data_IF_967267647505
#
_entry.id   IF_967267647505
#
_cell.length_a   1.000
_cell.length_b   1.000
_cell.length_c   1.000
_cell.angle_alpha   90.00
_cell.angle_beta   90.00
_cell.angle_gamma   90.00
#
_symmetry.space_group_name_H-M   'P 1'
#
loop_
_entity.id
_entity.type
_entity.pdbx_description
1 polymer ?
#
# COMPACT_ATOMS: atom_id res chain seq x y z
N UNK A 1 -6.22 -26.44 -7.19
CA UNK A 1 -6.41 -25.74 -5.99
C UNK A 1 -5.21 -24.23 -5.96
N UNK A 2 -4.32 -24.53 -6.97
CA UNK A 2 -3.31 -23.69 -7.25
C UNK A 2 -4.11 -22.18 -7.84
N UNK A 3 -4.97 -22.54 -8.54
CA UNK A 3 -5.86 -21.32 -9.56
C UNK A 3 -6.55 -20.17 -8.14
N UNK A 4 -7.00 -20.83 -7.36
CA UNK A 4 -7.59 -20.08 -6.54
C UNK A 4 -6.75 -19.01 -5.75
N UNK A 5 -5.29 -20.03 -5.16
CA UNK A 5 -4.02 -19.07 -4.90
C UNK A 5 -3.43 -17.99 -5.02
N UNK A 6 -3.50 -18.45 -6.87
CA UNK A 6 -2.68 -17.57 -7.52
C UNK A 6 -3.50 -16.59 -7.85
N UNK A 7 -4.83 -16.56 -7.74
CA UNK A 7 -6.10 -15.42 -8.52
C UNK A 7 -5.57 -14.45 -6.92
N UNK A 8 -6.03 -15.42 -5.79
CA UNK A 8 -5.70 -14.43 -4.64
C UNK A 8 -4.69 -13.70 -4.77
N UNK A 9 -3.33 -14.00 -4.89
CA UNK A 9 -2.09 -13.32 -5.08
C UNK A 9 -2.25 -12.27 -6.12
N UNK A 10 -2.87 -12.30 -6.93
CA UNK A 10 -2.94 -11.34 -8.17
C UNK A 10 -4.18 -10.23 -7.67
N UNK A 11 -4.94 -10.35 -6.91
CA UNK A 11 -5.68 -9.40 -6.40
C UNK A 11 -4.76 -8.70 -4.97
N UNK A 12 -4.34 -9.54 -4.21
CA UNK A 12 -3.52 -8.77 -3.17
C UNK A 12 -2.11 -8.25 -4.12
N UNK A 13 -1.43 -8.40 -4.87
CA UNK A 13 -0.75 -7.46 -5.42
C UNK A 13 -1.27 -6.20 -6.27
N UNK A 14 -2.10 -6.15 -6.63
CA UNK A 14 -3.61 -5.16 -7.30
C UNK A 14 -3.69 -4.09 -6.06
N UNK A 15 -4.08 -5.15 -4.95
CA UNK A 15 -4.60 -4.02 -3.47
C UNK A 15 -2.95 -3.61 -3.22
N UNK A 16 -1.96 -3.41 -3.37
CA UNK A 16 -0.75 -3.46 -2.26
C UNK A 16 -0.07 -2.30 -3.52
N UNK A 17 -0.40 -2.46 -5.23
CA UNK A 17 0.31 -1.45 -5.95
C UNK A 17 -0.91 -0.14 -6.28
N UNK A 18 -1.95 -0.41 -5.66
CA UNK A 18 -3.00 0.91 -5.63
C UNK A 18 -2.65 1.78 -4.25
N UNK A 19 -2.38 1.15 -3.19
CA UNK A 19 -1.72 1.09 -1.71
C UNK A 19 -0.95 2.48 -2.42
N UNK A 20 0.11 1.51 -2.95
CA UNK A 20 1.32 2.64 -3.69
C UNK A 20 0.97 4.01 -4.33
N UNK A 21 0.19 3.66 -5.23
CA UNK A 21 -0.22 4.54 -5.98
C UNK A 21 -0.96 5.64 -5.32
N UNK A 22 -2.01 5.27 -4.41
CA UNK A 22 -2.68 6.01 -3.90
C UNK A 22 -2.08 7.20 -2.55
N UNK A 23 -1.03 6.35 -2.24
CA UNK A 23 0.00 7.34 -1.17
C UNK A 23 0.58 8.16 -1.66
N UNK A 24 1.09 8.01 -2.80
CA UNK A 24 2.49 8.65 -3.82
C UNK A 24 1.34 10.03 -4.51
N UNK A 25 -0.11 9.49 -4.43
CA UNK A 25 -0.82 10.20 -5.27
C UNK A 25 -1.74 11.26 -4.52
N UNK A 26 -1.70 10.83 -3.10
CA UNK A 26 -2.67 11.49 -1.82
C UNK A 26 -1.81 13.00 -1.58
N UNK A 27 -3.02 14.14 -1.75
CA UNK A 27 -2.67 15.70 -2.35
C UNK A 27 -1.97 15.73 -0.16
N UNK A 28 -1.11 16.02 -0.29
CA UNK A 28 -0.35 16.27 1.25
C UNK A 28 -1.28 17.23 2.17
N UNK A 29 -1.37 18.88 1.60
CA UNK A 29 -2.03 19.72 1.49
C UNK A 29 -3.50 18.62 1.96
N UNK A 30 -4.15 18.18 1.40
CA UNK A 30 -5.69 18.18 1.91
C UNK A 30 -5.47 16.87 3.50
N UNK A 31 -4.58 16.45 3.53
CA UNK A 31 -4.10 15.32 4.72
C UNK A 31 -3.60 16.54 6.03
N UNK A 32 -2.49 17.34 5.54
CA UNK A 32 -2.49 18.28 6.10
C UNK A 32 -3.67 19.40 7.18
N UNK A 33 -4.47 19.62 6.28
CA UNK A 33 -5.57 20.81 6.63
C UNK A 33 -6.58 19.70 7.22
N UNK A 34 -7.04 18.35 7.23
CA UNK A 34 -7.79 17.87 7.85
C UNK A 34 -7.26 17.19 8.98
N UNK A 35 -5.67 16.62 9.26
CA UNK A 35 -4.79 16.62 10.72
C UNK A 35 -5.04 17.65 11.40
N UNK A 36 -4.89 19.34 10.74
CA UNK A 36 -5.31 20.54 11.52
C UNK A 36 -6.90 20.49 12.47
N UNK A 37 -7.22 20.19 11.53
CA UNK A 37 -9.21 19.64 12.12
C UNK A 37 -9.35 18.58 13.31
N UNK A 38 -8.44 18.12 13.79
CA UNK A 38 -8.31 17.52 14.62
C UNK A 38 -8.35 15.79 14.32
N UNK A 39 -7.86 15.54 12.97
CA UNK A 39 -8.25 14.18 12.81
C UNK A 39 -7.09 13.10 13.01
N UNK A 40 -7.17 12.63 13.73
CA UNK A 40 -6.07 11.22 13.95
C UNK A 40 -5.76 10.61 12.89
N UNK A 41 -6.79 10.29 12.25
CA UNK A 41 -6.18 9.24 10.67
C UNK A 41 -5.74 10.02 9.91
N UNK A 42 -5.97 11.38 9.58
CA UNK A 42 -5.46 12.29 9.02
C UNK A 42 -4.04 12.84 9.23
N UNK A 43 -3.78 12.48 10.68
CA UNK A 43 -2.55 12.77 11.15
C UNK A 43 -1.37 11.79 10.79
N UNK A 44 -2.01 10.27 11.18
CA UNK A 44 -1.60 9.23 10.26
C UNK A 44 -1.16 9.16 8.67
N UNK A 45 -2.26 9.39 8.29
CA UNK A 45 -2.08 9.13 6.73
C UNK A 45 -1.04 10.49 6.22
N UNK A 46 -1.04 11.97 7.11
CA UNK A 46 -0.23 12.99 6.79
C UNK A 46 1.28 12.47 7.13
N UNK A 47 1.25 11.94 8.11
CA UNK A 47 2.74 11.32 8.55
C UNK A 47 3.50 9.62 7.83
N UNK A 48 2.31 9.03 7.19
CA UNK A 48 2.65 8.10 6.08
C UNK A 48 3.33 9.24 4.80
N UNK A 49 2.47 9.67 4.10
CA UNK A 49 2.57 10.52 3.14
C UNK A 49 4.15 11.39 3.30
N UNK A 50 4.42 11.91 4.21
CA UNK A 50 5.87 12.83 4.47
C UNK A 50 6.70 11.78 4.55
N UNK A 51 6.51 10.83 5.15
CA UNK A 51 7.41 9.80 4.93
C UNK A 51 7.47 8.09 4.12
N UNK A 52 7.14 8.04 2.60
CA UNK A 52 6.24 7.38 1.88
C UNK A 52 7.25 6.53 1.81
N UNK A 53 8.45 6.53 1.52
CA UNK A 53 9.70 5.53 2.05
C UNK A 53 9.43 4.46 2.44
N UNK A 54 9.08 4.32 3.91
CA UNK A 54 9.00 3.80 4.84
C UNK A 54 7.81 2.73 4.39
N UNK A 55 6.37 3.09 4.15
CA UNK A 55 5.41 2.28 3.60
C UNK A 55 5.60 1.91 2.49
N UNK A 56 5.87 2.21 1.39
CA UNK A 56 6.37 1.84 0.27
C UNK A 56 7.64 0.73 -0.02
N UNK A 57 8.80 0.87 0.83
CA UNK A 57 9.38 -0.15 0.89
C UNK A 57 8.65 -1.68 1.68
N UNK A 58 7.70 -1.36 2.71
CA UNK A 58 7.15 -2.65 3.23
C UNK A 58 6.40 -3.32 1.95
N UNK A 59 5.18 -1.84 1.26
CA UNK A 59 4.47 -2.49 0.46
C UNK A 59 5.17 -3.40 -0.98
N UNK A 60 6.55 -3.09 -1.17
CA UNK A 60 7.55 -3.62 -1.97
C UNK A 60 7.52 -5.18 -1.73
N UNK A 61 8.14 -4.88 -0.38
CA UNK A 61 8.97 -6.84 0.31
C UNK A 61 7.64 -7.23 0.00
N UNK A 62 5.88 -6.89 0.11
CA UNK A 62 4.90 -7.50 0.24
C UNK A 62 4.81 -8.03 -1.42
N UNK A 63 5.05 -7.16 -2.22
CA UNK A 63 4.97 -7.67 -3.37
C UNK A 63 5.54 -8.84 -4.28
N UNK A 64 7.18 -8.46 -3.82
CA UNK A 64 7.93 -9.53 -4.20
C UNK A 64 8.18 -10.73 -3.31
N UNK A 65 7.38 -10.70 -1.56
CA UNK A 65 7.42 -11.64 -1.53
C UNK A 65 5.69 -12.79 -2.08
N UNK A 66 5.03 -11.75 -2.73
CA UNK A 66 3.75 -12.51 -3.22
C UNK A 66 3.77 -13.33 -4.67
N UNK A 67 5.13 -12.42 -5.32
CA UNK A 67 5.71 -12.76 -6.44
C UNK A 67 6.50 -14.30 -6.53
N UNK A 68 7.30 -14.02 -5.42
CA UNK A 68 8.06 -15.33 -4.87
C UNK A 68 6.95 -16.95 -4.61
N UNK A 69 5.93 -16.38 -4.07
CA UNK A 69 4.68 -17.35 -3.82
C UNK A 69 4.19 -17.59 -5.10
N UNK A 70 4.00 -16.56 -5.63
CA UNK A 70 3.11 -17.09 -7.02
C UNK A 70 3.99 -18.17 -8.24
N UNK A 71 5.32 -18.15 -7.97
CA UNK A 71 6.38 -18.47 -8.71
C UNK A 71 6.36 -20.04 -8.13
N UNK A 72 6.33 -20.63 -6.91
CA UNK A 72 6.44 -21.66 -6.64
C UNK A 72 5.51 -22.33 -6.51
N UNK A 73 3.91 -21.89 -6.87
CA UNK A 73 2.94 -22.24 -7.21
C UNK A 73 2.40 -22.79 -8.52
N UNK A 74 2.97 -22.15 -9.42
CA UNK A 74 2.85 -21.56 -10.67
C UNK A 74 3.76 -22.80 -11.63
#
# INVERSE_FOLDING_TARGET
>A
MEILIILFLIILNGVFSMSEIALISARKNRLETAAKKGSKNAQIALDLANSPNKFLSTVQIGITLIGILTGIYS
#
